data_IF_038095350680
#
_entry.id   IF_038095350680
#
_cell.length_a   1.000
_cell.length_b   1.000
_cell.length_c   1.000
_cell.angle_alpha   90.00
_cell.angle_beta   90.00
_cell.angle_gamma   90.00
#
_symmetry.space_group_name_H-M   'P 1'
#
loop_
_entity.id
_entity.type
_entity.pdbx_description
1 polymer ?
#
# COMPACT_ATOMS: atom_id res chain seq x y z
N UNK A 1 15.97 38.67 29.62
CA UNK A 1 14.70 38.81 28.14
C UNK A 1 14.53 37.23 27.88
N UNK A 2 13.20 36.91 27.55
CA UNK A 2 13.49 35.31 27.05
C UNK A 2 13.76 35.37 25.46
N UNK A 3 14.91 34.57 25.47
CA UNK A 3 15.56 34.73 23.93
C UNK A 3 14.58 33.52 22.79
N UNK A 4 13.84 33.13 23.12
CA UNK A 4 12.94 32.11 22.40
C UNK A 4 11.61 32.50 21.89
N UNK A 5 11.55 32.69 20.88
CA UNK A 5 10.44 33.55 19.69
C UNK A 5 9.37 32.15 19.49
N UNK A 6 8.07 31.33 19.04
CA UNK A 6 7.69 31.06 18.74
C UNK A 6 7.67 31.90 17.35
N UNK A 7 7.74 30.53 16.01
CA UNK A 7 7.50 31.41 14.92
C UNK A 7 5.93 30.81 14.45
N UNK A 8 5.28 32.04 13.69
CA UNK A 8 4.29 31.62 13.45
C UNK A 8 4.05 30.76 12.38
N UNK A 9 2.70 29.82 12.35
CA UNK A 9 2.77 28.94 10.98
C UNK A 9 3.06 29.46 9.88
N UNK A 10 2.27 31.19 9.76
CA UNK A 10 2.28 31.58 7.97
C UNK A 10 4.02 32.34 8.03
N UNK A 11 4.59 32.18 8.74
CA UNK A 11 6.22 32.62 8.37
C UNK A 11 6.83 31.11 8.13
N UNK A 12 6.19 30.41 7.69
CA UNK A 12 7.00 29.36 7.22
C UNK A 12 6.55 29.13 6.04
N UNK A 13 7.07 29.43 4.67
CA UNK A 13 6.79 28.99 3.31
C UNK A 13 6.29 27.87 3.18
N UNK A 14 4.92 27.47 2.98
CA UNK A 14 4.61 25.98 3.00
C UNK A 14 4.70 25.48 1.30
N UNK A 15 5.33 24.47 0.97
CA UNK A 15 5.28 23.85 -0.22
C UNK A 15 3.95 24.32 -1.37
N UNK A 16 3.59 25.01 -1.99
CA UNK A 16 1.87 25.13 -2.34
C UNK A 16 1.72 24.14 -3.45
N UNK A 17 2.43 22.46 -3.72
CA UNK A 17 2.13 21.73 -5.08
C UNK A 17 1.03 20.48 -4.26
N UNK A 18 0.60 21.00 -3.14
CA UNK A 18 -0.24 19.61 -2.21
C UNK A 18 -1.97 19.94 -2.41
N UNK A 19 -2.37 19.30 -3.17
CA UNK A 19 -3.89 19.44 -2.85
C UNK A 19 -4.58 19.40 -1.39
N UNK A 20 -5.44 20.33 -1.18
CA UNK A 20 -5.79 20.01 0.59
C UNK A 20 -6.45 19.00 0.18
N UNK A 21 -7.02 18.20 1.66
CA UNK A 21 -8.13 17.54 1.87
C UNK A 21 -9.12 17.96 1.74
N UNK A 22 -10.36 17.44 1.63
CA UNK A 22 -12.03 18.65 1.43
C UNK A 22 -12.26 18.64 2.43
N UNK A 23 -12.52 19.51 3.28
CA UNK A 23 -13.55 19.95 4.20
C UNK A 23 -13.01 19.39 5.59
N UNK A 24 -14.05 18.42 6.09
CA UNK A 24 -14.15 17.51 7.26
C UNK A 24 -13.43 16.30 7.00
N UNK A 25 -13.20 15.71 5.45
CA UNK A 25 -12.60 14.64 5.10
C UNK A 25 -11.76 13.52 6.18
N UNK A 26 -11.60 12.47 6.59
CA UNK A 26 -11.10 11.82 7.54
C UNK A 26 -10.25 10.47 6.85
N UNK A 27 -9.44 10.23 6.61
CA UNK A 27 -9.21 8.39 6.47
C UNK A 27 -10.05 7.59 7.16
N UNK A 28 -10.57 7.99 8.07
CA UNK A 28 -11.21 6.76 9.06
C UNK A 28 -12.86 7.18 8.69
N UNK A 29 -13.39 8.20 7.89
CA UNK A 29 -14.67 8.58 7.74
C UNK A 29 -15.87 7.98 7.23
N UNK A 30 -15.05 7.04 6.16
CA UNK A 30 -16.07 5.62 4.88
C UNK A 30 -15.84 6.31 3.87
N UNK A 31 -15.01 7.61 3.86
CA UNK A 31 -15.08 7.67 1.82
C UNK A 31 -14.34 7.29 1.57
N UNK A 32 -14.25 5.44 1.01
CA UNK A 32 -13.17 4.93 0.48
C UNK A 32 -12.96 5.30 -1.45
N UNK A 33 -13.91 5.83 -1.71
CA UNK A 33 -13.79 6.63 -3.01
C UNK A 33 -12.75 7.33 -2.87
N UNK A 34 -12.94 8.75 -2.33
CA UNK A 34 -12.25 10.09 -2.29
C UNK A 34 -10.94 9.53 -1.72
N UNK A 35 -10.70 8.47 -0.77
CA UNK A 35 -9.28 8.25 -0.39
C UNK A 35 -8.39 7.13 -1.49
N UNK A 36 -9.53 6.46 -1.80
CA UNK A 36 -8.51 5.90 -3.27
C UNK A 36 -8.05 6.92 -4.56
N UNK A 37 -8.81 7.80 -4.74
CA UNK A 37 -8.95 8.26 -5.60
C UNK A 37 -7.80 9.51 -5.54
N UNK A 38 -7.47 9.73 -4.46
CA UNK A 38 -6.32 10.82 -4.19
C UNK A 38 -4.68 10.02 -3.87
N UNK A 39 -5.17 8.48 -3.61
CA UNK A 39 -3.84 7.80 -3.62
C UNK A 39 -3.05 8.21 -4.88
N UNK A 40 -4.02 7.43 -6.04
CA UNK A 40 -3.72 7.34 -7.21
C UNK A 40 -3.11 8.30 -7.97
N UNK A 41 -3.34 9.72 -7.01
CA UNK A 41 -3.06 11.33 -7.65
C UNK A 41 -2.03 12.02 -6.41
N UNK A 42 -1.36 11.27 -5.63
CA UNK A 42 -0.23 11.03 -4.70
C UNK A 42 0.76 11.36 -5.15
N UNK A 43 1.56 12.49 -4.98
CA UNK A 43 3.05 12.75 -6.03
C UNK A 43 4.26 11.78 -5.63
N UNK A 44 4.17 11.22 -4.10
CA UNK A 44 4.30 10.24 -3.59
C UNK A 44 4.57 8.82 -3.95
N UNK A 45 3.50 8.45 -4.47
CA UNK A 45 3.01 7.44 -5.36
C UNK A 45 3.73 7.21 -6.98
N UNK A 46 4.42 6.01 -6.91
CA UNK A 46 5.43 5.62 -8.19
C UNK A 46 3.97 5.55 -9.42
N UNK A 47 4.90 6.22 -10.30
CA UNK A 47 3.67 6.02 -11.75
C UNK A 47 3.39 4.53 -11.87
N UNK A 48 3.96 3.75 -11.63
CA UNK A 48 3.78 1.86 -11.80
C UNK A 48 2.61 1.93 -11.20
N UNK A 49 2.55 2.16 -9.82
CA UNK A 49 1.25 2.27 -8.21
C UNK A 49 0.56 3.13 -9.24
N UNK A 50 0.41 4.20 -9.24
CA UNK A 50 -0.87 4.93 -9.64
C UNK A 50 -1.73 4.17 -10.88
N UNK A 51 -0.56 3.50 -11.99
CA UNK A 51 -1.56 3.24 -13.20
C UNK A 51 -2.02 1.75 -12.47
N UNK A 52 -1.42 0.88 -11.87
CA UNK A 52 -2.66 -0.36 -11.28
C UNK A 52 -3.39 -0.02 -10.35
N UNK A 53 -3.39 1.00 -9.84
CA UNK A 53 -4.56 1.55 -8.41
C UNK A 53 -5.56 1.72 -9.29
N UNK A 54 -5.30 2.62 -10.24
CA UNK A 54 -6.41 2.96 -11.59
C UNK A 54 -7.15 1.62 -12.33
N UNK A 55 -6.30 1.05 -13.00
CA UNK A 55 -6.83 -0.09 -13.25
C UNK A 55 -7.32 -1.29 -12.01
N UNK A 56 -6.95 -1.39 -11.17
CA UNK A 56 -7.72 -2.14 -9.97
C UNK A 56 -8.86 -1.47 -9.70
N UNK A 57 -9.25 -0.33 -9.45
CA UNK A 57 -10.09 0.77 -8.86
C UNK A 57 -9.72 1.42 -8.02
N UNK A 58 -8.73 0.75 -6.92
CA UNK A 58 -8.61 1.24 -6.12
C UNK A 58 -7.83 -0.10 -5.32
N UNK A 59 -8.73 -1.63 -5.81
CA UNK A 59 -9.52 -2.92 -5.28
C UNK A 59 -8.07 -3.63 -4.85
N UNK A 60 -7.78 -4.35 -3.87
CA UNK A 60 -7.19 -5.40 -3.91
C UNK A 60 -7.63 -6.84 -4.47
N UNK A 61 -6.82 -7.38 -5.49
CA UNK A 61 -8.03 -8.36 -6.52
C UNK A 61 -7.85 -9.81 -5.23
N UNK A 62 -6.94 -9.83 -4.21
CA UNK A 62 -6.58 -10.80 -3.63
C UNK A 62 -7.47 -10.99 -2.54
N UNK A 63 -7.95 -9.73 -1.47
CA UNK A 63 -8.98 -10.23 -0.29
C UNK A 63 -10.56 -9.12 -0.92
N UNK A 64 -10.62 -8.52 -1.77
CA UNK A 64 -11.52 -7.81 -2.28
C UNK A 64 -11.57 -6.14 -1.62
N UNK A 65 -11.28 -5.98 -0.65
CA UNK A 65 -11.26 -4.66 0.30
C UNK A 65 -10.16 -3.79 -0.68
N UNK A 66 -10.80 -2.17 -0.34
CA UNK A 66 -10.10 -1.07 -1.10
C UNK A 66 -8.83 -0.42 -0.34
N UNK A 67 -7.39 -0.45 -1.03
CA UNK A 67 -6.64 0.58 -0.41
C UNK A 67 -6.97 1.74 0.54
N UNK A 68 -6.26 1.05 1.57
CA UNK A 68 -6.47 2.69 2.49
C UNK A 68 -5.37 3.58 2.65
N UNK A 69 -4.83 4.69 3.00
CA UNK A 69 -3.71 5.43 3.21
C UNK A 69 -3.61 4.84 4.55
N UNK A 70 -1.84 4.81 4.32
CA UNK A 70 -0.82 4.25 5.33
C UNK A 70 -1.18 2.66 5.40
N UNK A 71 -1.86 2.14 4.45
CA UNK A 71 -1.32 0.78 4.68
C UNK A 71 -0.66 0.24 3.78
N UNK A 72 0.14 -0.89 3.81
CA UNK A 72 1.26 -1.44 3.28
C UNK A 72 1.06 -1.92 1.93
N UNK A 73 1.04 -0.91 0.95
CA UNK A 73 1.04 -1.87 -0.76
C UNK A 73 2.01 -2.68 -1.45
N UNK A 74 1.86 -3.62 -1.77
CA UNK A 74 2.71 -4.14 -2.35
C UNK A 74 2.91 -4.34 -3.64
N UNK A 75 3.84 -4.44 -4.77
CA UNK A 75 3.87 -4.48 -6.00
C UNK A 75 4.00 -6.53 -6.24
N UNK A 76 3.12 -6.98 -6.55
CA UNK A 76 3.27 -8.45 -6.84
C UNK A 76 2.90 -9.01 -8.44
N UNK A 77 3.79 -10.32 -8.32
CA UNK A 77 3.21 -10.69 -10.15
C UNK A 77 1.82 -11.94 -9.99
N UNK A 78 0.82 -11.70 -10.31
CA UNK A 78 -0.03 -12.61 -10.79
C UNK A 78 0.26 -13.61 -11.28
N UNK A 79 1.16 -13.98 -11.84
CA UNK A 79 2.11 -15.48 -12.24
C UNK A 79 3.66 -15.13 -11.58
N UNK A 80 4.13 -16.19 -10.57
CA UNK A 80 5.11 -15.57 -10.24
C UNK A 80 6.26 -15.44 -11.23
N UNK A 81 7.43 -15.04 -10.49
CA UNK A 81 8.57 -15.23 -11.67
C UNK A 81 9.15 -16.59 -11.83
N UNK A 82 9.03 -17.77 -10.54
CA UNK A 82 9.68 -18.52 -10.21
C UNK A 82 8.59 -19.79 -11.13
N UNK A 83 7.43 -19.43 -11.71
CA UNK A 83 6.94 -19.91 -12.39
C UNK A 83 6.80 -19.72 -14.00
N UNK A 84 7.80 -18.75 -14.53
CA UNK A 84 7.72 -18.38 -15.71
C UNK A 84 7.26 -16.62 -15.85
N UNK A 85 6.46 -15.90 -15.17
CA UNK A 85 5.98 -15.10 -15.15
C UNK A 85 6.59 -13.69 -15.36
N UNK A 86 6.36 -12.61 -16.62
CA UNK A 86 6.85 -11.57 -16.61
C UNK A 86 6.52 -10.78 -16.15
N UNK A 87 7.91 -9.71 -16.40
CA UNK A 87 7.90 -8.76 -15.45
C UNK A 87 7.15 -7.04 -16.23
N UNK A 88 6.31 -7.61 -16.18
CA UNK A 88 5.15 -6.51 -16.88
C UNK A 88 3.99 -6.26 -16.45
N UNK A 89 3.05 -4.52 -17.02
CA UNK A 89 2.29 -4.06 -16.37
C UNK A 89 0.95 -5.51 -16.31
N UNK A 90 0.53 -6.20 -17.29
CA UNK A 90 -0.47 -7.11 -17.38
C UNK A 90 -0.24 -8.47 -16.25
N UNK A 91 0.99 -8.80 -16.20
CA UNK A 91 1.65 -9.62 -14.78
C UNK A 91 1.62 -8.72 -13.42
N UNK A 92 1.63 -7.50 -13.71
CA UNK A 92 1.52 -7.18 -12.28
C UNK A 92 0.22 -6.37 -11.46
N UNK A 93 0.29 -6.98 -10.05
CA UNK A 93 -0.77 -6.34 -9.22
C UNK A 93 -0.49 -6.27 -8.15
N UNK A 94 -1.38 -5.14 -7.62
CA UNK A 94 -1.48 -4.50 -5.98
C UNK A 94 -2.00 -5.39 -5.43
N UNK A 95 -1.15 -5.83 -3.61
CA UNK A 95 -1.80 -6.25 -2.81
C UNK A 95 -1.45 -5.68 -1.51
N UNK A 96 -2.66 -5.72 -0.72
CA UNK A 96 -1.92 -5.26 0.79
C UNK A 96 -1.11 -6.41 1.15
N UNK A 97 0.12 -6.02 1.84
CA UNK A 97 1.20 -6.88 2.46
C UNK A 97 0.76 -8.02 3.39
N UNK A 98 0.06 -8.28 4.30
CA UNK A 98 -0.17 -9.33 4.56
C UNK A 98 -1.24 -10.62 3.52
N UNK A 99 -1.80 -9.81 2.83
CA UNK A 99 -1.99 -10.89 1.32
C UNK A 99 -1.02 -11.45 0.31
N UNK A 100 -0.07 -10.59 0.28
CA UNK A 100 0.95 -10.70 -0.90
C UNK A 100 1.22 -11.92 -0.14
N UNK A 101 1.91 -11.72 1.57
CA UNK A 101 2.38 -12.78 1.95
C UNK A 101 1.55 -14.15 1.97
N UNK A 102 0.46 -13.93 2.27
CA UNK A 102 -0.61 -15.36 2.07
C UNK A 102 -0.69 -15.71 0.63
N UNK A 103 -0.74 -14.71 -0.54
CA UNK A 103 -0.68 -15.46 -1.49
C UNK A 103 1.00 -16.35 -1.85
N UNK A 104 2.02 -15.60 -1.62
CA UNK A 104 3.41 -16.22 -1.60
C UNK A 104 3.32 -17.72 -0.97
N UNK A 105 2.66 -18.13 0.18
CA UNK A 105 2.71 -19.07 0.95
C UNK A 105 2.03 -19.96 0.19
N UNK A 106 0.77 -19.67 -0.36
CA UNK A 106 0.07 -20.87 -0.91
C UNK A 106 0.51 -21.03 -2.72
N UNK A 107 0.87 -19.78 -3.54
CA UNK A 107 2.00 -20.11 -4.66
C UNK A 107 3.15 -21.18 -4.73
N UNK A 108 3.86 -21.02 -3.32
CA UNK A 108 5.31 -21.26 -3.37
C UNK A 108 6.25 -20.39 -3.63
N UNK A 109 5.88 -19.05 -4.28
CA UNK A 109 6.90 -18.06 -4.96
C UNK A 109 7.66 -17.64 -3.63
N UNK A 110 8.41 -18.01 -2.93
CA UNK A 110 9.37 -17.68 -2.01
C UNK A 110 10.58 -17.24 -2.69
N UNK A 111 10.65 -15.77 -2.77
CA UNK A 111 12.24 -15.43 -3.17
C UNK A 111 13.59 -15.81 -3.22
N UNK A 112 13.52 -16.99 -2.52
CA UNK A 112 14.84 -17.93 -2.98
C UNK A 112 14.70 -18.64 -4.25
N UNK A 113 13.66 -18.15 -5.37
CA UNK A 113 13.38 -19.25 -6.51
C UNK A 113 13.43 -18.18 -7.84
N UNK A 114 14.00 -17.17 -7.67
CA UNK A 114 13.65 -15.91 -9.00
C UNK A 114 15.35 -15.04 -9.17
N UNK A 115 15.09 -15.26 -10.43
CA UNK A 115 16.29 -13.95 -10.64
C UNK A 115 16.15 -12.44 -10.10
N UNK A 116 15.09 -12.30 -9.40
CA UNK A 116 14.91 -10.64 -8.49
C UNK A 116 16.41 -10.89 -8.10
N UNK A 117 17.00 -9.92 -7.99
CA UNK A 117 17.90 -9.61 -7.15
C UNK A 117 17.65 -9.88 -5.66
N UNK A 118 18.54 -10.44 -4.93
CA UNK A 118 18.45 -11.39 -3.74
C UNK A 118 18.07 -10.19 -2.60
N UNK A 119 17.06 -9.70 -2.65
CA UNK A 119 16.14 -8.84 -1.59
C UNK A 119 15.81 -10.45 -0.60
N UNK A 120 16.76 -9.96 0.80
CA UNK A 120 16.68 -10.74 1.86
C UNK A 120 14.81 -11.36 1.79
N UNK A 121 14.85 -12.33 1.76
CA UNK A 121 12.86 -12.82 1.65
C UNK A 121 12.68 -12.06 2.95
N UNK A 122 11.65 -11.16 2.61
CA UNK A 122 10.59 -10.38 4.16
C UNK A 122 10.36 -11.79 5.29
N UNK A 123 10.95 -11.48 6.35
CA UNK A 123 9.98 -12.20 7.38
C UNK A 123 8.69 -12.28 7.51
N UNK A 124 8.40 -13.41 6.99
CA UNK A 124 6.90 -13.42 7.21
C UNK A 124 6.62 -13.39 9.13
N UNK A 125 5.37 -12.07 8.61
CA UNK A 125 4.90 -11.63 10.07
C UNK A 125 4.40 -13.40 10.79
N UNK A 126 5.17 -13.80 12.00
CA UNK A 126 4.48 -14.55 12.66
C UNK A 126 3.64 -14.19 13.64
N UNK A 127 2.24 -13.77 12.75
CA UNK A 127 1.08 -13.35 13.53
C UNK A 127 0.68 -14.72 14.68
N UNK A 128 0.54 -14.35 16.07
CA UNK A 128 0.28 -15.79 17.03
C UNK A 128 -1.88 -16.08 16.69
N UNK A 129 -1.84 -16.80 16.67
CA UNK A 129 -3.09 -18.00 16.16
C UNK A 129 -4.30 -17.55 16.38
N UNK A 130 -4.31 -16.32 17.45
CA UNK A 130 -5.47 -15.47 18.44
C UNK A 130 -5.55 -14.17 17.33
N UNK A 131 -4.99 -13.79 16.45
CA UNK A 131 -5.27 -12.59 15.67
C UNK A 131 -5.68 -12.89 14.49
N UNK A 132 -6.03 -12.25 13.76
CA UNK A 132 -7.27 -12.11 12.83
C UNK A 132 -7.04 -11.36 11.48
N UNK A 133 -6.95 -11.38 10.31
CA UNK A 133 -7.20 -10.25 9.94
C UNK A 133 -9.03 -9.85 9.66
N UNK A 134 -8.94 -8.83 10.05
CA UNK A 134 -11.14 -8.46 9.54
C UNK A 134 -10.85 -7.03 9.11
N UNK A 135 -11.18 -6.88 7.58
CA UNK A 135 -11.19 -5.43 7.04
C UNK A 135 -9.91 -5.06 7.11
N UNK A 136 -8.86 -5.19 6.57
CA UNK A 136 -7.64 -4.91 6.82
C UNK A 136 -6.76 -4.46 7.98
N UNK A 137 -7.49 -4.75 8.95
CA UNK A 137 -7.38 -4.59 10.65
C UNK A 137 -7.09 -6.49 11.25
N UNK A 138 -5.49 -5.89 12.01
CA UNK A 138 -5.40 -7.74 13.04
C UNK A 138 -6.09 -7.06 14.07
N UNK A 139 -7.36 -7.91 14.46
CA UNK A 139 -7.79 -7.87 15.53
C UNK A 139 -7.97 -9.12 16.31
N UNK A 140 -7.60 -9.35 17.42
CA UNK A 140 -7.77 -10.54 18.67
C UNK A 140 -9.20 -11.00 18.32
N UNK A 141 -8.86 -12.47 18.30
CA UNK A 141 -10.07 -13.44 18.38
C UNK A 141 -10.12 -14.23 19.74
#
# INVERSE_FOLDING_TARGET
SNPYHLMKHSSVSTNTGYIKVKGESSPYNGDLIYWSSRMGKNPLVSKRMATLLKRQKGICPYCGLHFKDGVNIELDHIIPKSSGGLDEYKNWQLLHRHCHDSKTSIDGSYGTKSDCNSVKPKPLLDIPKNYQWVEDMLVVT
#
